data_IF_365822043886
#
_entry.id   IF_365822043886
#
_cell.length_a   1.000
_cell.length_b   1.000
_cell.length_c   1.000
_cell.angle_alpha   90.00
_cell.angle_beta   90.00
_cell.angle_gamma   90.00
#
_symmetry.space_group_name_H-M   'P 1'
#
loop_
_entity.id
_entity.type
_entity.pdbx_description
1 polymer ?
#
# COMPACT_ATOMS: atom_id res chain seq x y z
N UNK A 1 -16.71 -38.98 9.04
CA UNK A 1 -15.93 -38.78 8.24
C UNK A 1 -15.22 -38.46 9.24
N UNK A 2 -13.60 -38.40 9.32
CA UNK A 2 -12.66 -38.11 10.59
C UNK A 2 -12.55 -35.70 10.02
N UNK A 3 -11.81 -35.64 11.54
CA UNK A 3 -11.67 -34.06 11.62
C UNK A 3 -10.83 -33.23 10.67
N UNK A 4 -10.10 -34.51 10.09
CA UNK A 4 -8.65 -33.45 9.16
C UNK A 4 -9.60 -34.05 7.68
N UNK A 5 -10.70 -34.87 7.41
CA UNK A 5 -11.56 -34.73 6.76
C UNK A 5 -12.41 -33.55 6.44
N UNK A 6 -13.22 -32.84 7.40
CA UNK A 6 -14.10 -32.13 7.24
C UNK A 6 -13.02 -30.72 7.00
N UNK A 7 -12.05 -30.55 8.26
CA UNK A 7 -10.88 -29.53 7.79
C UNK A 7 -10.26 -29.24 6.35
N UNK A 8 -10.12 -30.24 5.70
CA UNK A 8 -9.59 -30.05 4.30
C UNK A 8 -10.97 -29.68 3.22
N UNK A 9 -12.33 -29.87 3.65
CA UNK A 9 -14.03 -29.20 3.06
C UNK A 9 -13.71 -28.21 3.20
N UNK A 10 -13.07 -27.74 4.29
CA UNK A 10 -13.65 -26.09 4.77
C UNK A 10 -12.73 -25.19 4.50
N UNK A 11 -11.39 -25.79 4.30
CA UNK A 11 -10.32 -25.41 3.19
C UNK A 11 -10.31 -24.48 2.12
N UNK A 12 -11.23 -25.64 1.53
CA UNK A 12 -11.55 -25.38 0.22
C UNK A 12 -12.76 -24.35 0.23
N UNK A 13 -14.04 -24.71 1.05
CA UNK A 13 -14.62 -23.57 0.67
C UNK A 13 -14.45 -22.05 1.10
N UNK A 14 -13.59 -22.38 2.55
CA UNK A 14 -12.79 -20.98 2.41
C UNK A 14 -12.14 -20.01 1.79
N UNK A 15 -11.05 -20.82 1.00
CA UNK A 15 -10.21 -20.68 -0.29
C UNK A 15 -11.14 -19.95 -1.61
N UNK A 16 -12.62 -20.96 -1.41
CA UNK A 16 -13.12 -20.57 -2.39
C UNK A 16 -13.73 -18.79 -2.49
N UNK A 17 -14.05 -18.61 -0.73
CA UNK A 17 -14.37 -17.05 0.05
C UNK A 17 -13.72 -16.13 -0.51
N UNK A 18 -12.26 -16.65 -0.20
CA UNK A 18 -11.25 -15.40 -0.68
C UNK A 18 -11.17 -15.01 -1.72
N UNK A 19 -10.94 -16.51 -2.99
CA UNK A 19 -11.31 -15.88 -4.23
C UNK A 19 -12.65 -14.84 -4.64
N UNK A 20 -13.60 -15.54 -4.09
CA UNK A 20 -15.18 -14.86 -4.18
C UNK A 20 -15.11 -13.04 -3.43
N UNK A 21 -13.76 -13.18 -2.44
CA UNK A 21 -13.56 -11.60 -1.83
C UNK A 21 -12.74 -10.58 -2.33
N UNK A 22 -12.46 -11.28 -2.96
CA UNK A 22 -11.03 -10.33 -4.00
C UNK A 22 -12.52 -9.98 -5.25
N UNK A 23 -12.92 -10.66 -5.90
CA UNK A 23 -13.98 -10.32 -7.67
C UNK A 23 -15.05 -9.58 -6.71
N UNK A 24 -15.45 -9.60 -5.87
CA UNK A 24 -16.20 -9.06 -4.87
C UNK A 24 -15.70 -7.22 -5.16
N UNK A 25 -14.06 -7.34 -4.39
CA UNK A 25 -13.83 -6.02 -3.92
C UNK A 25 -13.36 -5.12 -5.43
N UNK A 26 -13.48 -6.21 -6.46
CA UNK A 26 -13.07 -5.39 -7.91
C UNK A 26 -14.13 -4.62 -7.82
N UNK A 27 -15.16 -4.16 -7.76
CA UNK A 27 -16.05 -3.55 -8.44
C UNK A 27 -16.94 -2.84 -7.13
N UNK A 28 -17.26 -1.82 -6.76
CA UNK A 28 -17.54 -0.74 -5.98
C UNK A 28 -18.95 -1.50 -5.14
N UNK A 29 -20.04 -1.26 -6.42
CA UNK A 29 -21.28 -2.26 -6.23
C UNK A 29 -21.30 -3.33 -5.49
N UNK A 30 -20.07 -4.08 -5.67
CA UNK A 30 -20.01 -5.53 -5.13
C UNK A 30 -18.94 -5.58 -3.56
N UNK A 31 -18.65 -4.27 -3.53
CA UNK A 31 -17.15 -4.41 -2.56
C UNK A 31 -17.62 -4.69 -1.05
N UNK A 32 -19.19 -4.39 -0.78
CA UNK A 32 -19.65 -4.75 0.53
C UNK A 32 -19.84 -6.69 0.70
N UNK A 33 -20.27 -6.87 -0.26
CA UNK A 33 -20.43 -8.24 -0.09
C UNK A 33 -19.16 -9.12 -0.65
N UNK A 34 -18.00 -8.52 -1.39
CA UNK A 34 -16.32 -9.06 -1.03
C UNK A 34 -16.09 -9.27 0.21
N UNK A 35 -16.05 -7.99 1.09
CA UNK A 35 -15.70 -7.96 2.55
C UNK A 35 -16.32 -9.31 3.16
N UNK A 36 -17.66 -9.47 3.01
CA UNK A 36 -18.23 -10.36 3.79
C UNK A 36 -17.70 -11.87 3.40
N UNK A 37 -17.62 -12.51 2.36
CA UNK A 37 -17.29 -13.29 1.88
C UNK A 37 -15.45 -13.91 2.38
N UNK A 38 -14.86 -12.35 2.53
CA UNK A 38 -13.53 -12.44 2.87
C UNK A 38 -13.20 -13.35 4.90
N UNK A 39 -14.74 -12.34 5.25
CA UNK A 39 -14.93 -12.67 6.90
C UNK A 39 -15.80 -14.35 6.86
N UNK A 40 -16.38 -14.55 6.33
CA UNK A 40 -17.10 -15.99 5.89
C UNK A 40 -15.48 -16.92 5.78
N UNK A 41 -15.16 -16.60 5.21
CA UNK A 41 -13.85 -17.52 4.63
C UNK A 41 -12.75 -17.97 5.80
N UNK A 42 -12.47 -16.39 6.53
CA UNK A 42 -11.88 -16.48 7.54
C UNK A 42 -12.42 -17.03 8.51
N UNK A 43 -13.20 -17.38 9.42
CA UNK A 43 -14.15 -17.63 10.04
C UNK A 43 -14.40 -19.15 9.89
N UNK A 44 -14.87 -19.46 8.53
CA UNK A 44 -14.50 -20.91 8.70
C UNK A 44 -13.23 -21.34 8.85
N UNK A 45 -12.51 -21.02 8.46
CA UNK A 45 -11.24 -21.50 8.01
C UNK A 45 -10.01 -21.59 9.76
N UNK A 46 -10.63 -20.62 10.87
CA UNK A 46 -10.03 -20.48 11.84
C UNK A 46 -10.87 -21.75 12.93
N UNK A 47 -12.33 -21.60 12.78
CA UNK A 47 -13.33 -22.58 13.13
C UNK A 47 -12.41 -24.60 12.89
N UNK A 48 -12.76 -24.21 11.35
CA UNK A 48 -11.97 -25.71 11.27
C UNK A 48 -10.57 -26.08 11.80
N UNK A 49 -9.65 -25.28 11.33
CA UNK A 49 -8.26 -25.35 12.19
C UNK A 49 -8.50 -25.86 14.20
N UNK A 50 -9.05 -24.63 14.90
CA UNK A 50 -9.88 -24.99 15.98
C UNK A 50 -10.07 -26.58 16.80
N UNK A 51 -11.10 -26.91 15.35
CA UNK A 51 -11.60 -28.36 15.51
C UNK A 51 -10.51 -29.43 15.52
N UNK A 52 -9.57 -29.45 14.28
CA UNK A 52 -8.60 -29.77 13.99
C UNK A 52 -7.23 -29.49 15.17
N UNK A 53 -7.00 -28.65 15.56
CA UNK A 53 -6.44 -28.83 17.06
C UNK A 53 -6.66 -29.29 18.41
N UNK A 54 -8.27 -29.20 18.78
CA UNK A 54 -9.04 -29.81 19.56
C UNK A 54 -8.84 -31.55 19.68
N UNK A 55 -9.09 -31.86 18.11
CA UNK A 55 -9.33 -33.48 18.31
C UNK A 55 -7.69 -34.02 18.27
N UNK A 56 -6.75 -33.18 17.63
CA UNK A 56 -5.45 -33.63 17.91
C UNK A 56 -4.87 -33.58 19.37
N UNK A 57 -5.37 -32.49 20.29
CA UNK A 57 -5.01 -32.45 21.55
C UNK A 57 -5.51 -33.20 22.44
N UNK A 58 -6.77 -33.67 22.20
CA UNK A 58 -7.98 -34.54 23.06
C UNK A 58 -7.29 -36.57 22.80
N UNK A 59 -6.28 -37.02 21.45
CA UNK A 59 -5.93 -37.68 21.86
C UNK A 59 -4.90 -38.25 22.30
N UNK A 60 -4.85 -39.77 23.07
CA UNK A 60 -4.26 -40.30 24.11
C UNK A 60 -2.71 -39.67 24.07
N UNK A 61 -2.16 -39.51 23.07
CA UNK A 61 -0.76 -39.20 22.95
C UNK A 61 -0.55 -38.03 23.20
N UNK A 62 -1.38 -36.86 22.97
CA UNK A 62 -1.06 -35.94 23.85
C UNK A 62 -1.47 -35.02 24.84
N UNK A 63 -2.41 -35.88 25.51
CA UNK A 63 -3.26 -35.74 26.67
C UNK A 63 -2.15 -35.62 27.80
N UNK A 64 -1.16 -36.69 28.01
CA UNK A 64 -0.14 -36.85 28.30
C UNK A 64 0.88 -35.89 28.67
N UNK A 65 1.13 -35.32 27.40
CA UNK A 65 2.19 -34.42 27.21
C UNK A 65 1.71 -32.89 26.94
N UNK A 66 0.68 -32.34 27.74
CA UNK A 66 0.66 -31.12 27.57
C UNK A 66 -0.47 -30.32 26.92
N UNK A 67 -1.40 -30.92 25.79
CA UNK A 67 -2.59 -30.98 25.30
C UNK A 67 -3.14 -29.51 25.20
N UNK A 68 -3.72 -30.12 26.98
CA UNK A 68 -4.36 -28.68 27.29
C UNK A 68 -4.06 -27.67 27.56
N UNK A 69 -2.39 -27.46 28.05
CA UNK A 69 -2.30 -26.32 27.66
C UNK A 69 -1.75 -25.44 26.67
N UNK A 70 -1.53 -26.68 25.44
CA UNK A 70 -1.60 -26.00 24.29
C UNK A 70 -2.49 -25.36 23.37
N UNK A 71 -3.49 -25.57 23.94
CA UNK A 71 -5.24 -25.13 23.30
C UNK A 71 -5.04 -24.13 24.40
N UNK A 72 -4.53 -24.03 25.78
CA UNK A 72 -4.83 -22.71 26.47
C UNK A 72 -3.89 -21.51 25.77
N UNK A 73 -3.04 -22.18 25.30
CA UNK A 73 -1.93 -20.66 25.07
C UNK A 73 -2.10 -20.51 24.08
N UNK A 74 -2.57 -21.37 22.93
CA UNK A 74 -3.23 -20.62 21.56
C UNK A 74 -4.36 -19.97 21.37
N UNK A 75 -5.90 -20.47 22.21
CA UNK A 75 -6.63 -19.24 22.64
C UNK A 75 -6.31 -17.94 23.37
N UNK A 76 -5.55 -18.08 24.61
CA UNK A 76 -4.94 -16.68 25.12
C UNK A 76 -4.47 -15.52 23.93
N UNK A 77 -3.09 -16.37 23.07
CA UNK A 77 -3.09 -15.97 21.85
C UNK A 77 -3.72 -15.01 20.74
N UNK A 78 -4.71 -15.87 20.89
CA UNK A 78 -5.57 -15.57 19.36
C UNK A 78 -6.45 -13.97 20.10
N UNK A 79 -7.31 -14.48 21.49
CA UNK A 79 -8.19 -13.65 22.30
C UNK A 79 -6.95 -12.41 22.15
N UNK A 80 -6.02 -12.12 22.40
CA UNK A 80 -5.03 -11.08 22.18
C UNK A 80 -4.78 -10.32 20.82
N UNK A 81 -4.32 -11.06 20.09
CA UNK A 81 -3.85 -10.94 18.85
C UNK A 81 -5.46 -10.24 18.44
N UNK A 82 -6.45 -10.56 18.40
CA UNK A 82 -8.12 -9.90 17.84
C UNK A 82 -8.50 -8.87 19.13
N UNK A 83 -8.04 -8.64 20.13
CA UNK A 83 -8.14 -7.60 21.02
C UNK A 83 -7.33 -6.11 20.37
N UNK A 84 -6.57 -6.73 20.38
CA UNK A 84 -4.92 -5.26 19.74
C UNK A 84 -5.37 -5.03 18.40
N UNK A 85 -5.88 -5.78 17.28
CA UNK A 85 -6.30 -5.53 16.23
C UNK A 85 -7.92 -5.32 15.66
N UNK A 86 -8.50 -5.14 16.82
CA UNK A 86 -9.56 -4.60 16.80
C UNK A 86 -9.78 -3.55 17.65
N UNK A 87 -8.44 -3.05 18.58
CA UNK A 87 -8.56 -1.60 19.32
C UNK A 87 -7.96 -0.64 17.82
N UNK A 88 -6.69 -1.25 17.62
CA UNK A 88 -5.84 -0.46 16.75
C UNK A 88 -6.60 -0.43 15.01
N UNK A 89 -7.73 -0.90 14.65
CA UNK A 89 -8.72 -1.14 13.62
C UNK A 89 -9.59 0.54 13.99
N UNK A 90 -10.14 0.37 15.08
CA UNK A 90 -11.22 1.12 15.40
C UNK A 90 -10.73 2.63 15.44
N UNK A 91 -9.49 2.97 16.16
CA UNK A 91 -9.12 4.01 16.30
C UNK A 91 -7.67 4.70 15.23
N UNK A 92 -7.29 3.97 14.22
CA UNK A 92 -6.37 4.67 13.18
C UNK A 92 -7.75 5.52 12.05
N UNK A 93 -6.19 6.81 11.98
CA UNK A 93 -7.51 7.52 11.23
C UNK A 93 -7.58 7.25 9.30
N UNK A 94 -7.98 7.50 8.72
CA UNK A 94 -7.73 7.21 7.08
C UNK A 94 -6.62 7.65 6.43
N UNK A 95 -5.63 8.95 7.22
CA UNK A 95 -4.88 9.24 6.66
C UNK A 95 -3.40 8.19 7.00
N UNK A 96 -3.92 8.07 7.95
CA UNK A 96 -2.37 6.96 8.66
C UNK A 96 -2.95 5.47 8.44
N UNK A 97 -3.64 5.07 7.23
CA UNK A 97 -3.84 3.74 6.56
C UNK A 97 -2.78 3.33 5.93
N UNK A 98 -1.61 3.99 5.80
CA UNK A 98 -0.72 3.61 4.81
C UNK A 98 0.47 3.03 5.94
N UNK A 99 0.72 3.64 6.65
CA UNK A 99 1.32 2.86 8.00
C UNK A 99 0.99 1.62 8.45
N UNK A 100 -0.49 1.42 9.07
CA UNK A 100 -1.06 0.22 9.91
C UNK A 100 -0.68 -0.60 8.53
N UNK A 101 -0.98 -0.52 7.50
CA UNK A 101 -0.84 -1.44 6.90
C UNK A 101 0.09 -1.93 6.79
N UNK A 102 1.20 -1.26 6.14
CA UNK A 102 2.85 -1.49 6.32
C UNK A 102 3.08 -2.63 7.42
N UNK A 103 2.54 -2.07 8.88
CA UNK A 103 2.83 -2.77 10.34
C UNK A 103 2.27 -4.06 10.12
N UNK A 104 0.78 -4.25 9.69
CA UNK A 104 0.60 -5.36 9.39
C UNK A 104 1.09 -6.24 8.88
N UNK A 105 1.67 -6.39 8.18
CA UNK A 105 2.68 -6.98 6.91
C UNK A 105 3.51 -7.57 7.76
N UNK A 106 4.44 -6.89 8.85
CA UNK A 106 5.19 -7.34 9.64
C UNK A 106 4.61 -8.17 10.44
N UNK A 107 3.81 -8.28 11.09
CA UNK A 107 3.51 -9.44 12.31
C UNK A 107 2.73 -10.53 11.01
N UNK A 108 2.98 -10.96 9.65
CA UNK A 108 2.79 -12.01 8.86
C UNK A 108 3.61 -12.44 8.63
N UNK A 109 5.26 -11.59 8.18
CA UNK A 109 6.23 -11.89 8.37
C UNK A 109 6.70 -12.62 9.27
N UNK A 110 6.66 -11.99 10.52
CA UNK A 110 6.86 -12.87 11.73
C UNK A 110 6.34 -14.24 12.11
N UNK A 111 5.39 -14.49 11.42
CA UNK A 111 4.43 -15.16 11.57
C UNK A 111 5.08 -16.24 10.74
N UNK A 112 5.32 -16.16 9.80
CA UNK A 112 6.37 -16.87 9.11
C UNK A 112 7.49 -17.45 8.94
N UNK A 113 8.62 -16.27 9.80
CA UNK A 113 9.41 -16.85 10.74
C UNK A 113 9.42 -18.04 11.43
N UNK A 114 8.07 -17.74 12.64
CA UNK A 114 8.04 -18.23 13.83
C UNK A 114 7.72 -20.03 13.31
N UNK A 115 6.81 -20.31 12.04
CA UNK A 115 6.45 -21.19 11.56
C UNK A 115 7.49 -21.87 11.04
N UNK A 116 8.03 -21.50 10.17
CA UNK A 116 9.49 -22.13 9.58
C UNK A 116 10.26 -22.30 10.54
N UNK A 117 10.61 -21.64 11.67
CA UNK A 117 11.56 -22.03 13.12
C UNK A 117 10.62 -23.60 13.37
N UNK A 118 9.56 -23.29 13.77
CA UNK A 118 8.25 -24.74 14.48
C UNK A 118 8.57 -25.97 13.52
N UNK A 119 8.72 -25.96 12.30
CA UNK A 119 8.59 -26.69 10.88
C UNK A 119 10.10 -27.53 11.31
N UNK A 120 11.18 -26.64 11.29
CA UNK A 120 12.32 -27.33 11.45
C UNK A 120 12.75 -28.23 13.13
N UNK A 121 12.10 -27.36 13.99
CA UNK A 121 12.29 -28.04 15.07
C UNK A 121 11.84 -29.25 15.55
N UNK A 122 10.43 -29.37 15.00
CA UNK A 122 9.44 -30.50 14.38
C UNK A 122 10.22 -31.82 14.32
N UNK A 123 10.74 -31.70 12.97
CA UNK A 123 10.70 -32.51 12.10
C UNK A 123 12.78 -33.27 12.73
N UNK A 124 13.40 -32.25 13.17
CA UNK A 124 14.50 -32.80 13.61
C UNK A 124 14.39 -33.43 15.22
N UNK A 125 13.65 -33.11 15.63
CA UNK A 125 13.28 -34.05 17.24
C UNK A 125 11.88 -35.15 16.71
N UNK A 126 11.50 -34.80 15.89
CA UNK A 126 10.46 -35.95 16.02
C UNK A 126 10.51 -37.35 14.84
N UNK A 127 11.76 -36.54 13.44
CA UNK A 127 11.82 -37.65 12.85
C UNK A 127 10.66 -37.95 11.72
N UNK A 128 9.90 -37.35 11.39
CA UNK A 128 8.90 -37.52 10.56
C UNK A 128 8.58 -37.52 9.32
N UNK A 129 9.91 -36.82 8.93
CA UNK A 129 9.49 -37.00 6.88
C UNK A 129 11.45 -37.93 6.88
N UNK A 130 11.41 -38.62 5.91
CA UNK A 130 12.23 -39.50 5.91
C UNK A 130 12.49 -39.06 4.19
N UNK A 131 14.31 -39.62 3.71
CA UNK A 131 14.56 -39.53 2.86
C UNK A 131 14.48 -38.06 1.41
N UNK A 132 14.12 -38.01 0.74
CA UNK A 132 14.41 -37.03 -0.49
C UNK A 132 13.49 -35.82 0.15
N UNK A 133 12.37 -35.97 1.00
CA UNK A 133 11.23 -35.10 1.26
C UNK A 133 11.86 -34.32 2.54
N UNK A 134 12.77 -34.57 3.17
CA UNK A 134 13.16 -34.31 4.28
C UNK A 134 14.14 -32.38 3.73
N UNK A 135 15.02 -33.17 2.60
CA UNK A 135 15.64 -32.01 1.99
C UNK A 135 14.79 -30.53 1.26
N UNK A 136 13.38 -31.41 0.78
CA UNK A 136 12.80 -30.67 0.52
C UNK A 136 11.94 -29.53 1.20
N UNK A 137 11.94 -29.94 2.66
CA UNK A 137 10.97 -29.62 3.70
C UNK A 137 12.22 -28.40 4.42
N UNK A 138 13.35 -28.69 4.31
CA UNK A 138 14.53 -28.11 4.40
C UNK A 138 14.82 -26.93 3.59
N UNK A 139 14.77 -26.99 2.59
CA UNK A 139 14.38 -25.58 1.65
C UNK A 139 13.01 -24.64 1.81
N UNK A 140 12.20 -25.40 2.42
CA UNK A 140 11.07 -24.75 2.53
C UNK A 140 10.51 -24.27 3.72
N UNK A 141 11.50 -24.46 4.97
CA UNK A 141 11.81 -24.26 5.47
C UNK A 141 12.42 -23.13 5.87
N UNK A 142 13.76 -23.03 4.74
CA UNK A 142 14.50 -21.38 4.48
C UNK A 142 14.12 -20.52 3.73
N UNK A 143 13.22 -20.83 2.87
CA UNK A 143 12.46 -19.95 1.96
C UNK A 143 11.61 -19.36 2.85
N UNK A 144 11.10 -19.79 3.44
CA UNK A 144 9.73 -19.37 4.37
C UNK A 144 10.00 -18.31 5.23
N UNK A 145 11.47 -18.97 5.91
CA UNK A 145 12.16 -17.93 6.97
C UNK A 145 12.78 -16.64 6.07
N UNK A 146 13.20 -16.45 4.86
CA UNK A 146 13.93 -15.47 4.47
C UNK A 146 12.97 -14.48 3.70
N UNK A 147 12.25 -15.31 3.75
CA UNK A 147 10.76 -14.05 3.20
C UNK A 147 10.01 -13.37 3.87
N UNK A 148 10.08 -14.27 5.01
CA UNK A 148 8.65 -13.82 6.01
C UNK A 148 10.32 -12.74 6.61
N UNK A 149 11.47 -12.76 7.28
CA UNK A 149 12.33 -12.06 7.58
C UNK A 149 12.62 -11.09 6.96
N UNK A 150 12.42 -11.04 6.05
CA UNK A 150 12.84 -9.83 4.86
C UNK A 150 11.05 -9.10 4.96
N UNK A 151 10.14 -9.38 5.01
CA UNK A 151 8.82 -8.72 5.29
C UNK A 151 8.72 -7.82 6.38
N UNK A 152 9.15 -8.65 7.66
CA UNK A 152 8.98 -8.15 8.81
C UNK A 152 9.92 -6.85 8.67
N UNK A 153 10.93 -6.79 8.55
CA UNK A 153 12.30 -5.72 8.89
C UNK A 153 11.77 -4.62 7.98
N UNK A 154 11.55 -5.17 6.90
CA UNK A 154 11.18 -4.05 5.65
C UNK A 154 9.94 -3.75 5.71
N UNK A 155 8.35 -4.02 6.05
CA UNK A 155 7.51 -3.25 6.77
C UNK A 155 7.69 -2.63 7.84
N UNK A 156 8.28 -3.05 9.06
CA UNK A 156 8.61 -2.21 10.08
C UNK A 156 9.46 -0.44 9.54
N UNK A 157 10.05 -0.58 8.53
CA UNK A 157 10.82 0.32 8.00
C UNK A 157 10.13 1.21 7.29
N UNK A 158 9.12 0.69 6.38
CA UNK A 158 7.90 1.19 5.79
C UNK A 158 7.30 2.04 7.01
N UNK A 159 6.37 1.65 7.76
CA UNK A 159 5.87 1.91 8.86
C UNK A 159 6.52 3.15 9.35
N UNK A 160 7.68 3.04 9.86
CA UNK A 160 8.46 4.06 10.69
C UNK A 160 9.08 5.51 9.55
N UNK A 161 8.81 5.11 8.45
CA UNK A 161 9.27 6.05 7.12
C UNK A 161 7.74 6.68 6.85
N UNK A 162 6.83 6.11 6.60
CA UNK A 162 5.22 6.67 6.70
C UNK A 162 4.58 7.38 7.91
N UNK A 163 4.91 7.15 8.94
CA UNK A 163 4.76 7.54 10.17
C UNK A 163 5.64 8.56 10.59
N UNK A 164 6.39 9.34 9.85
CA UNK A 164 7.12 10.43 9.89
C UNK A 164 8.33 10.18 11.13
N UNK A 165 8.72 9.12 12.02
CA UNK A 165 9.55 8.51 13.08
C UNK A 165 11.00 8.78 12.85
N UNK A 166 11.31 8.07 11.18
CA UNK A 166 12.59 8.30 10.59
C UNK A 166 12.33 9.57 9.46
N UNK A 167 13.86 9.43 8.92
CA UNK A 167 14.08 10.28 7.71
C UNK A 167 13.39 9.16 6.70
N UNK A 168 12.90 10.00 5.76
CA UNK A 168 11.96 9.90 4.37
C UNK A 168 13.36 9.61 3.38
N UNK A 169 14.18 10.51 3.40
CA UNK A 169 15.43 10.29 3.08
C UNK A 169 15.76 8.63 2.72
N UNK A 170 16.12 8.21 1.44
CA UNK A 170 16.49 7.40 0.98
C UNK A 170 18.22 7.18 1.97
N UNK A 171 18.56 5.88 2.49
CA UNK A 171 19.68 5.68 3.05
C UNK A 171 20.41 4.80 2.16
N UNK A 172 22.30 6.01 2.02
CA UNK A 172 22.71 5.75 0.85
C UNK A 172 24.13 5.13 1.38
N UNK A 173 24.84 3.64 1.38
CA UNK A 173 25.84 3.19 2.06
C UNK A 173 26.62 2.81 0.44
N UNK A 174 27.88 3.45 0.54
CA UNK A 174 28.92 2.41 -0.03
C UNK A 174 28.68 1.44 -0.89
N UNK A 175 28.56 1.64 -2.27
CA UNK A 175 28.09 -0.22 -2.73
C UNK A 175 26.90 -0.76 -2.27
N UNK A 176 26.16 -0.04 -2.09
CA UNK A 176 24.38 -0.49 -1.75
C UNK A 176 23.82 -1.57 -2.27
N UNK A 177 24.27 -1.71 -3.66
CA UNK A 177 23.73 -2.84 -4.77
C UNK A 177 24.36 -4.50 -4.52
N UNK A 178 25.69 -4.08 -4.06
CA UNK A 178 26.90 -4.89 -3.94
C UNK A 178 26.37 -5.92 -2.54
N UNK A 179 25.86 -5.15 -1.44
CA UNK A 179 25.74 -5.82 -0.03
C UNK A 179 24.55 -6.50 -0.46
N UNK A 180 23.44 -5.96 -1.03
CA UNK A 180 21.94 -6.76 -1.62
C UNK A 180 22.20 -7.98 -2.38
N UNK A 181 22.87 -7.75 -3.58
CA UNK A 181 23.17 -9.12 -4.57
C UNK A 181 24.31 -9.95 -3.45
N UNK A 182 25.10 -9.54 -2.84
CA UNK A 182 25.87 -10.16 -2.27
C UNK A 182 25.10 -11.06 -1.10
N UNK A 183 23.77 -10.62 -0.24
CA UNK A 183 23.05 -11.20 0.60
C UNK A 183 22.74 -12.16 -0.25
N UNK A 184 22.10 -11.93 -1.53
CA UNK A 184 21.07 -12.93 -2.41
C UNK A 184 22.37 -14.47 -2.53
N UNK A 185 23.46 -14.05 -3.30
CA UNK A 185 24.48 -15.17 -3.01
C UNK A 185 24.55 -15.92 -2.11
N UNK A 186 24.89 -15.20 -1.10
CA UNK A 186 25.31 -15.75 0.86
C UNK A 186 24.16 -16.55 1.01
N UNK A 187 23.04 -15.95 0.62
CA UNK A 187 21.56 -16.77 0.75
C UNK A 187 21.54 -17.98 0.27
N UNK A 188 21.70 -17.92 -0.98
CA UNK A 188 21.38 -19.12 -1.58
C UNK A 188 22.71 -20.06 -1.19
N UNK A 189 23.91 -19.69 -0.97
CA UNK A 189 24.50 -20.66 -0.68
C UNK A 189 24.68 -21.59 0.90
N UNK A 190 23.80 -20.59 2.11
CA UNK A 190 23.55 -21.35 3.14
C UNK A 190 22.37 -22.08 2.74
N UNK A 191 21.72 -21.52 2.42
CA UNK A 191 20.58 -22.85 1.36
C UNK A 191 20.87 -24.13 1.23
N UNK A 192 21.80 -24.51 0.44
CA UNK A 192 22.52 -25.09 -0.35
C UNK A 192 23.07 -26.30 0.55
N UNK A 193 23.87 -25.44 1.73
CA UNK A 193 24.41 -26.05 3.31
C UNK A 193 23.42 -26.62 3.85
N UNK A 194 22.51 -25.94 4.35
CA UNK A 194 21.51 -26.13 4.86
C UNK A 194 20.70 -27.88 4.75
N UNK A 195 20.15 -27.41 3.50
CA UNK A 195 19.69 -28.65 2.99
C UNK A 195 20.44 -29.66 2.93
N UNK A 196 21.76 -30.21 2.68
CA UNK A 196 22.97 -30.91 2.75
C UNK A 196 23.28 -31.54 4.22
N UNK A 197 23.59 -30.46 4.83
CA UNK A 197 23.43 -30.70 5.83
C UNK A 197 22.93 -29.69 7.36
N UNK A 198 21.84 -30.12 8.22
CA UNK A 198 20.71 -29.18 8.35
C UNK A 198 21.83 -28.94 10.13
N UNK A 199 21.90 -27.69 10.18
CA UNK A 199 22.51 -26.94 11.69
C UNK A 199 21.81 -26.03 11.66
N UNK A 200 21.42 -26.11 13.13
CA UNK A 200 20.35 -24.95 13.92
C UNK A 200 21.23 -23.05 13.82
N UNK A 201 22.27 -23.17 13.40
CA UNK A 201 23.38 -22.12 13.50
C UNK A 201 23.20 -21.45 12.39
N UNK A 202 22.64 -22.54 11.05
CA UNK A 202 23.01 -22.09 9.41
C UNK A 202 21.30 -21.53 9.98
N UNK A 203 20.40 -21.78 10.43
CA UNK A 203 19.11 -21.02 10.12
C UNK A 203 19.05 -19.74 11.20
N UNK A 204 19.81 -19.79 12.11
CA UNK A 204 20.11 -18.30 12.64
C UNK A 204 20.76 -17.10 11.87
N UNK A 205 22.06 -17.79 11.29
CA UNK A 205 23.07 -17.07 10.34
C UNK A 205 21.56 -16.35 8.98
N UNK A 206 21.39 -17.40 8.43
CA UNK A 206 20.15 -17.04 7.28
C UNK A 206 19.52 -16.06 8.15
N UNK A 207 18.39 -16.27 8.99
CA UNK A 207 17.28 -15.43 9.77
C UNK A 207 17.92 -14.18 10.00
N UNK A 208 19.15 -14.04 10.35
CA UNK A 208 19.86 -12.74 10.77
C UNK A 208 19.97 -12.11 9.52
N UNK A 209 20.90 -12.87 8.30
CA UNK A 209 20.81 -11.72 6.91
C UNK A 209 19.61 -11.65 6.72
N UNK A 210 18.81 -11.98 6.59
CA UNK A 210 17.40 -11.85 5.92
C UNK A 210 16.98 -10.31 6.79
N UNK A 211 16.62 -10.39 8.14
CA UNK A 211 16.27 -9.35 8.87
C UNK A 211 16.97 -8.09 8.68
N UNK A 212 18.63 -8.55 8.44
CA UNK A 212 19.53 -7.56 7.94
C UNK A 212 18.86 -6.74 6.49
N UNK A 213 18.81 -7.81 5.60
CA UNK A 213 18.32 -7.42 4.21
C UNK A 213 17.24 -6.75 4.32
N UNK A 214 16.37 -7.23 5.04
CA UNK A 214 14.58 -6.50 4.54
C UNK A 214 15.05 -4.78 5.40
N UNK A 215 15.67 -4.98 6.30
CA UNK A 215 15.86 -3.49 6.80
C UNK A 215 16.86 -2.82 5.83
N UNK A 216 17.56 -2.88 5.23
CA UNK A 216 18.56 -2.50 4.39
C UNK A 216 17.82 -2.19 2.94
N UNK A 217 17.57 -3.32 2.60
CA UNK A 217 16.48 -2.93 1.44
C UNK A 217 15.44 -1.77 1.02
N UNK A 218 14.39 -2.01 1.74
CA UNK A 218 13.28 -0.93 2.34
C UNK A 218 13.90 0.33 3.14
N UNK A 219 15.18 0.37 3.63
CA UNK A 219 15.76 1.71 4.74
C UNK A 219 16.60 2.50 3.00
N UNK A 220 16.52 1.81 2.00
CA UNK A 220 17.43 2.53 0.88
C UNK A 220 16.51 3.12 0.01
N UNK A 221 14.98 3.08 0.30
CA UNK A 221 14.44 3.17 -0.76
C UNK A 221 13.56 4.81 -0.23
N UNK A 222 12.99 5.65 -1.35
CA UNK A 222 12.24 7.33 -1.05
C UNK A 222 11.25 7.01 -0.09
N UNK A 223 11.31 7.94 0.06
CA UNK A 223 9.50 8.03 1.26
C UNK A 223 8.55 8.07 0.12
N UNK A 224 8.82 8.92 -1.27
CA UNK A 224 7.46 8.58 -2.00
C UNK A 224 7.16 7.57 -2.96
N UNK A 225 8.11 6.31 -2.15
CA UNK A 225 8.35 5.26 -3.27
C UNK A 225 7.76 4.03 -2.38
N UNK A 226 7.54 4.68 -1.00
CA UNK A 226 6.97 3.82 0.00
C UNK A 226 5.56 2.82 -0.76
N UNK A 227 4.41 3.86 -1.15
CA UNK A 227 3.26 3.32 -1.86
C UNK A 227 3.64 1.87 -2.45
N UNK A 228 5.14 1.77 -2.93
CA UNK A 228 5.09 0.90 -4.12
C UNK A 228 5.68 -0.33 -3.35
N UNK A 229 6.42 -0.23 -2.48
CA UNK A 229 7.50 -0.68 -1.22
C UNK A 229 6.07 -1.62 -0.34
N UNK A 230 5.28 -0.80 0.04
CA UNK A 230 4.43 -1.81 0.95
C UNK A 230 3.67 -2.46 -0.41
N UNK A 231 2.75 -2.09 -1.02
CA UNK A 231 2.52 -3.06 -2.11
C UNK A 231 3.18 -4.33 -2.48
N UNK A 232 4.75 -4.15 -2.49
CA UNK A 232 5.65 -5.17 -2.87
C UNK A 232 5.62 -6.40 -1.30
N UNK A 233 5.71 -5.59 -0.70
CA UNK A 233 5.57 -6.24 1.23
C UNK A 233 4.47 -6.84 1.08
N UNK A 234 3.49 -6.76 0.81
CA UNK A 234 1.80 -7.23 0.64
C UNK A 234 1.93 -8.43 -0.54
N UNK A 235 3.06 -8.42 -1.53
CA UNK A 235 3.15 -9.20 -2.44
C UNK A 235 4.00 -10.82 -1.67
N UNK A 236 5.20 -10.02 -0.99
CA UNK A 236 6.30 -10.98 0.32
C UNK A 236 5.59 -11.57 1.24
N UNK A 237 4.58 -11.11 1.72
CA UNK A 237 3.55 -11.21 2.74
C UNK A 237 2.40 -12.77 2.20
N UNK A 238 2.31 -12.56 1.12
CA UNK A 238 1.46 -13.89 0.32
C UNK A 238 2.43 -14.64 0.49
N UNK A 239 3.44 -14.33 -0.40
CA UNK A 239 4.31 -15.57 -0.80
C UNK A 239 5.15 -16.29 0.47
N UNK A 240 4.86 -15.85 1.58
CA UNK A 240 5.75 -15.99 2.86
C UNK A 240 4.46 -16.88 3.52
N UNK A 241 2.94 -16.76 3.16
CA UNK A 241 1.91 -17.35 4.12
C UNK A 241 1.99 -18.62 2.89
N UNK A 242 2.11 -18.89 1.63
CA UNK A 242 2.23 -19.77 0.19
C UNK A 242 3.28 -20.89 0.37
N UNK A 243 4.60 -20.19 1.01
CA UNK A 243 5.51 -20.81 1.50
C UNK A 243 5.60 -21.72 2.66
N UNK A 244 4.93 -20.96 4.08
CA UNK A 244 4.43 -21.72 4.85
C UNK A 244 2.89 -22.96 4.70
N UNK A 245 2.06 -22.55 3.81
CA UNK A 245 1.24 -23.53 3.36
C UNK A 245 1.80 -24.82 2.93
N UNK A 246 3.02 -24.73 1.68
CA UNK A 246 3.65 -25.72 1.64
C UNK A 246 4.57 -26.79 2.71
N UNK A 247 5.17 -25.65 3.50
CA UNK A 247 5.87 -26.32 4.66
C UNK A 247 4.71 -27.11 5.85
N UNK A 248 3.41 -26.84 5.88
CA UNK A 248 2.23 -27.37 6.87
C UNK A 248 1.42 -28.35 5.68
N UNK A 249 1.69 -28.18 4.29
CA UNK A 249 0.89 -29.26 4.13
C UNK A 249 -0.98 -28.71 3.82
N UNK A 250 -0.68 -27.54 3.84
CA UNK A 250 -2.16 -26.89 3.79
C UNK A 250 -2.46 -25.96 2.53
N UNK A 251 -3.47 -26.45 1.70
CA UNK A 251 -3.67 -25.66 0.52
C UNK A 251 -4.67 -24.59 0.98
N UNK A 252 -5.42 -24.17 1.91
CA UNK A 252 -6.28 -22.80 2.09
C UNK A 252 -4.21 -21.72 1.85
N UNK A 253 -3.58 -22.28 3.02
CA UNK A 253 -2.26 -21.29 3.09
C UNK A 253 -1.44 -21.50 1.28
N UNK A 254 -1.39 -21.81 0.70
CA UNK A 254 -1.00 -21.69 -0.34
C UNK A 254 -1.71 -21.16 -1.48
N UNK A 255 -3.41 -21.39 -1.79
CA UNK A 255 -4.05 -21.07 -2.18
C UNK A 255 -3.98 -19.38 -2.12
N UNK A 256 -4.66 -19.08 -0.76
CA UNK A 256 -4.54 -17.30 -0.14
C UNK A 256 -3.26 -16.51 -0.67
N UNK A 257 -2.26 -17.65 0.04
CA UNK A 257 -0.48 -16.79 0.02
C UNK A 257 -0.58 -16.21 -1.89
N UNK A 258 -0.81 -17.57 -2.77
CA UNK A 258 -0.90 -17.64 -4.21
C UNK A 258 -1.40 -16.27 -4.97
N UNK A 259 -2.97 -16.21 -4.12
CA UNK A 259 -4.16 -15.36 -4.61
C UNK A 259 -3.52 -13.42 -4.11
N UNK A 260 -2.96 -13.69 -2.51
CA UNK A 260 -2.24 -12.00 -2.30
C UNK A 260 -1.18 -12.07 -2.51
N UNK A 261 -0.40 -12.86 -3.00
CA UNK A 261 1.14 -12.51 -3.56
C UNK A 261 1.61 -12.22 -4.99
N UNK A 262 -0.07 -12.60 -5.62
CA UNK A 262 -0.01 -12.14 -7.25
C UNK A 262 -0.52 -10.90 -6.99
N UNK A 263 -1.24 -10.66 -6.34
CA UNK A 263 -2.40 -9.35 -6.49
C UNK A 263 -1.31 -8.41 -5.94
N UNK A 264 -0.42 -8.72 -4.98
CA UNK A 264 0.32 -7.47 -4.68
C UNK A 264 1.53 -6.84 -5.41
N UNK A 265 1.71 -8.14 -6.57
CA UNK A 265 2.90 -7.79 -7.39
C UNK A 265 2.53 -7.34 -9.08
N UNK A 266 1.26 -7.32 -9.20
CA UNK A 266 0.41 -6.60 -10.10
C UNK A 266 0.19 -5.39 -10.04
N UNK A 267 -0.53 -5.16 -8.58
CA UNK A 267 -0.68 -3.50 -7.90
C UNK A 267 0.35 -3.14 -8.32
N UNK A 268 1.88 -3.74 -7.84
CA UNK A 268 3.21 -2.81 -7.80
C UNK A 268 3.76 -2.21 -8.87
N UNK A 269 3.53 -3.03 -9.87
CA UNK A 269 4.16 -3.22 -11.43
C UNK A 269 3.05 -1.86 -11.87
N UNK A 270 1.66 -1.98 -11.87
CA UNK A 270 0.78 -0.74 -12.21
C UNK A 270 1.16 0.41 -11.53
N UNK A 271 1.35 0.65 -10.51
CA UNK A 271 1.99 1.70 -9.62
C UNK A 271 3.13 2.51 -10.30
N UNK A 272 3.82 1.63 -10.86
CA UNK A 272 5.19 1.79 -11.17
C UNK A 272 5.30 2.29 -12.35
N UNK A 273 4.47 1.57 -13.42
CA UNK A 273 4.15 2.23 -14.56
C UNK A 273 3.31 3.34 -14.72
N UNK A 274 2.31 3.73 -13.76
CA UNK A 274 1.88 5.13 -13.27
C UNK A 274 2.48 6.18 -12.66
N UNK A 275 3.81 5.94 -12.44
CA UNK A 275 4.86 6.63 -11.99
C UNK A 275 5.93 6.86 -13.03
N UNK A 276 5.96 6.37 -14.48
CA UNK A 276 6.95 6.09 -15.04
C UNK A 276 8.28 5.57 -14.59
N UNK A 277 8.16 4.56 -13.67
CA UNK A 277 9.33 4.09 -13.47
C UNK A 277 9.56 2.79 -13.49
N UNK A 278 11.01 2.15 -14.01
CA UNK A 278 10.73 0.46 -13.55
C UNK A 278 10.50 0.20 -12.17
N UNK A 279 10.04 -0.83 -12.40
CA UNK A 279 9.75 -1.81 -11.23
C UNK A 279 11.18 -1.96 -10.19
N UNK A 280 12.32 -2.45 -11.46
CA UNK A 280 13.51 -2.93 -10.71
C UNK A 280 13.89 -1.80 -10.22
N UNK A 281 13.64 -0.55 -11.27
CA UNK A 281 14.83 0.87 -10.21
C UNK A 281 13.82 0.71 -9.22
N UNK A 282 12.59 1.19 -8.66
CA UNK A 282 11.93 1.50 -7.67
C UNK A 282 12.70 0.29 -6.29
N UNK A 283 12.38 -0.93 -6.48
CA UNK A 283 13.22 -2.46 -5.85
C UNK A 283 15.15 -2.10 -5.51
N UNK A 284 15.84 -1.82 -6.30
CA UNK A 284 17.20 -1.08 -6.52
C UNK A 284 17.49 0.16 -5.59
N UNK A 285 16.69 1.10 -4.96
CA UNK A 285 16.15 2.09 -4.48
C UNK A 285 17.18 2.86 -5.49
N UNK A 286 16.32 3.14 -6.52
CA UNK A 286 16.82 4.62 -7.67
C UNK A 286 18.01 4.13 -8.61
N UNK A 287 17.96 3.18 -8.80
CA UNK A 287 18.84 2.56 -9.74
C UNK A 287 18.48 3.21 -11.49
N UNK A 288 18.90 4.07 -12.08
CA UNK A 288 19.27 4.75 -13.43
C UNK A 288 18.21 5.96 -13.55
N UNK A 289 18.11 6.85 -12.51
CA UNK A 289 17.43 8.31 -12.90
C UNK A 289 18.44 9.10 -11.75
N UNK A 290 20.08 9.56 -12.43
CA UNK A 290 20.87 10.40 -12.16
C UNK A 290 19.45 11.94 -12.23
N UNK A 291 19.70 12.72 -11.44
CA UNK A 291 18.69 14.31 -11.28
C UNK A 291 19.26 15.02 -12.21
N UNK A 292 19.14 14.73 -13.60
CA UNK A 292 19.94 15.65 -14.21
C UNK A 292 19.42 17.20 -13.64
N UNK A 293 20.12 17.99 -13.71
CA UNK A 293 20.35 19.17 -12.86
C UNK A 293 19.03 19.88 -13.11
N UNK A 294 18.79 20.40 -12.37
CA UNK A 294 17.03 21.10 -12.11
C UNK A 294 17.62 22.59 -13.13
N UNK A 295 16.74 22.73 -14.25
CA UNK A 295 16.97 23.81 -14.26
C UNK A 295 15.98 24.66 -13.66
N UNK A 296 16.01 25.70 -12.88
CA UNK A 296 15.41 26.48 -12.15
C UNK A 296 14.59 27.62 -13.17
N UNK A 297 13.58 27.16 -13.65
CA UNK A 297 12.30 27.49 -13.98
C UNK A 297 11.87 29.24 -13.05
N UNK A 298 12.69 30.17 -13.71
CA UNK A 298 12.26 31.49 -13.49
C UNK A 298 11.13 32.07 -13.90
N UNK A 299 10.03 32.33 -13.43
CA UNK A 299 8.77 32.70 -13.99
C UNK A 299 8.08 33.50 -12.72
N UNK A 300 7.06 34.74 -13.26
CA UNK A 300 6.14 35.69 -12.39
C UNK A 300 4.93 34.65 -12.07
N UNK A 301 4.48 34.18 -10.62
CA UNK A 301 3.34 33.57 -11.13
C UNK A 301 2.27 34.51 -10.61
N UNK A 302 1.51 34.29 -10.75
CA UNK A 302 -0.29 35.28 -10.65
C UNK A 302 -0.78 34.73 -9.37
N UNK A 303 -0.98 35.74 -8.42
CA UNK A 303 -1.85 34.79 -7.39
C UNK A 303 -3.63 35.75 -7.46
N UNK A 304 -4.61 35.14 -6.08
CA UNK A 304 -5.85 34.93 -6.53
C UNK A 304 -6.08 34.89 -5.03
N UNK A 305 -7.06 35.72 -4.47
CA UNK A 305 -7.56 35.14 -3.12
C UNK A 305 -8.73 34.46 -3.07
N UNK A 306 -9.15 34.09 -1.70
CA UNK A 306 -10.14 33.07 -2.07
C UNK A 306 -11.82 33.80 -2.57
N UNK A 307 -11.93 34.98 -2.08
CA UNK A 307 -13.08 36.28 -2.68
C UNK A 307 -13.25 35.80 -4.48
N UNK A 308 -12.27 36.16 -5.09
CA UNK A 308 -11.35 35.83 -6.71
C UNK A 308 -11.85 34.82 -7.01
N UNK A 309 -11.57 33.27 -6.23
CA UNK A 309 -11.83 32.15 -6.51
C UNK A 309 -13.27 32.12 -6.21
N UNK A 310 -14.15 32.15 -5.58
CA UNK A 310 -15.42 32.15 -5.27
C UNK A 310 -16.36 32.78 -6.64
N UNK A 311 -15.69 34.05 -7.07
CA UNK A 311 -16.32 34.81 -8.56
C UNK A 311 -16.23 33.70 -9.45
N UNK A 312 -14.94 33.39 -10.13
CA UNK A 312 -14.60 31.95 -10.99
C UNK A 312 -15.37 30.99 -10.55
N UNK A 313 -15.54 30.48 -9.21
CA UNK A 313 -16.55 29.78 -9.27
C UNK A 313 -18.47 29.86 -9.65
N UNK A 314 -18.55 30.94 -9.33
CA UNK A 314 -19.46 31.53 -9.66
C UNK A 314 -20.01 31.56 -10.95
N UNK A 315 -19.44 31.96 -12.27
CA UNK A 315 -19.35 32.17 -13.47
C UNK A 315 -19.02 31.15 -14.07
N UNK A 316 -18.41 29.66 -13.54
CA UNK A 316 -18.45 28.65 -14.19
C UNK A 316 -19.64 27.85 -14.29
N UNK A 317 -19.25 27.02 -15.76
CA UNK A 317 -20.49 26.14 -15.76
C UNK A 317 -20.12 24.16 -15.56
N UNK A 318 -18.51 24.32 -15.46
CA UNK A 318 -17.72 23.43 -15.60
C UNK A 318 -16.93 22.99 -14.45
N UNK A 319 -16.50 22.37 -13.33
CA UNK A 319 -16.13 22.64 -12.52
C UNK A 319 -14.77 20.76 -12.40
N UNK A 320 -13.64 21.15 -12.75
CA UNK A 320 -12.97 19.81 -11.91
C UNK A 320 -11.97 20.05 -10.63
N UNK A 321 -12.12 19.27 -10.25
CA UNK A 321 -11.18 19.22 -8.81
C UNK A 321 -10.08 17.95 -8.40
N UNK A 322 -9.10 18.53 -8.57
CA UNK A 322 -7.46 17.62 -8.77
C UNK A 322 -7.37 17.28 -7.47
N UNK A 323 -7.66 16.46 -6.44
CA UNK A 323 -7.10 16.59 -5.06
C UNK A 323 -5.20 15.69 -4.66
N UNK A 324 -4.66 16.43 -4.56
CA UNK A 324 -2.92 15.40 -3.91
C UNK A 324 -3.23 15.02 -2.44
N UNK A 325 -1.80 14.68 -2.25
CA UNK A 325 -1.61 14.79 -0.53
C UNK A 325 -1.80 16.05 0.37
N UNK A 326 -1.22 17.06 -0.40
CA UNK A 326 -1.79 18.52 0.67
C UNK A 326 -3.31 18.38 1.23
N UNK A 327 -4.37 17.88 0.31
CA UNK A 327 -5.23 17.91 0.84
C UNK A 327 -5.61 17.00 1.99
N UNK A 328 -5.02 15.95 2.01
CA UNK A 328 -5.46 14.97 2.86
C UNK A 328 -4.37 15.57 4.41
N UNK A 329 -3.07 15.86 4.04
CA UNK A 329 -2.44 16.05 5.27
C UNK A 329 -2.96 17.68 5.79
N UNK A 330 -4.12 18.64 5.05
CA UNK A 330 -4.84 19.78 5.90
C UNK A 330 -5.91 18.66 5.93
N UNK A 331 -6.55 18.12 5.99
CA UNK A 331 -7.77 17.16 6.57
C UNK A 331 -9.09 18.29 5.88
N UNK A 332 -8.83 18.65 4.71
CA UNK A 332 -9.50 19.54 3.50
C UNK A 332 -10.51 18.39 3.03
N UNK A 333 -11.12 17.04 2.56
CA UNK A 333 -11.95 16.65 2.19
C UNK A 333 -13.28 16.98 2.31
N UNK A 334 -13.83 16.99 3.87
CA UNK A 334 -14.72 17.64 4.29
C UNK A 334 -15.36 19.46 3.81
N UNK A 335 -14.41 20.28 3.70
CA UNK A 335 -14.73 21.49 3.22
C UNK A 335 -14.88 21.49 1.32
N UNK A 336 -13.82 20.44 1.05
CA UNK A 336 -14.17 20.18 -0.23
C UNK A 336 -15.80 19.21 -0.81
N UNK A 337 -15.71 18.39 -0.19
CA UNK A 337 -17.62 17.71 -0.25
C UNK A 337 -18.67 19.08 -0.01
N UNK A 338 -18.18 19.78 1.25
CA UNK A 338 -19.15 20.73 1.11
C UNK A 338 -19.19 21.98 -0.07
N UNK A 339 -18.00 22.15 -0.60
CA UNK A 339 -18.36 23.15 -1.77
C UNK A 339 -18.73 22.35 -2.96
N UNK A 340 -18.25 21.28 -3.45
CA UNK A 340 -19.00 20.47 -4.28
C UNK A 340 -20.54 20.36 -4.47
N UNK A 341 -20.75 20.05 -2.92
CA UNK A 341 -22.46 19.89 -2.75
C UNK A 341 -23.19 21.46 -3.47
N UNK A 342 -22.58 22.49 -2.56
CA UNK A 342 -23.13 23.78 -2.94
C UNK A 342 -23.00 24.13 -4.55
N UNK A 343 -21.73 24.07 -4.86
CA UNK A 343 -21.48 24.27 -6.57
C UNK A 343 -22.73 23.23 -7.11
N UNK A 344 -22.90 22.78 -7.13
CA UNK A 344 -23.61 21.16 -7.64
C UNK A 344 -25.19 21.44 -7.49
N UNK A 345 -25.60 22.24 -6.55
CA UNK A 345 -27.00 22.72 -6.22
C UNK A 345 -27.40 24.45 -6.94
N UNK A 346 -26.10 25.02 -7.11
CA UNK A 346 -26.29 25.83 -8.09
C UNK A 346 -26.51 25.35 -9.49
N UNK A 347 -26.22 24.09 -9.78
CA UNK A 347 -26.05 23.50 -11.27
C UNK A 347 -24.58 23.23 -12.37
N UNK A 348 -24.08 23.91 -11.41
CA UNK A 348 -21.82 23.47 -12.00
C UNK A 348 -21.79 22.21 -12.51
N UNK A 349 -21.45 21.32 -13.12
CA UNK A 349 -21.17 19.99 -13.55
C UNK A 349 -19.90 20.60 -12.57
N UNK A 350 -19.37 19.68 -11.45
CA UNK A 350 -18.28 19.46 -10.62
C UNK A 350 -18.17 17.75 -10.66
N UNK A 351 -16.92 17.66 -10.92
CA UNK A 351 -16.51 16.23 -11.63
C UNK A 351 -14.90 16.38 -10.54
N UNK A 352 -14.42 15.36 -9.70
CA UNK A 352 -13.04 15.03 -9.74
C UNK A 352 -11.96 14.28 -10.66
N UNK A 353 -11.02 14.29 -10.87
CA UNK A 353 -9.93 13.62 -11.44
C UNK A 353 -8.98 13.57 -10.34
N UNK A 354 -8.86 11.48 -10.47
CA UNK A 354 -8.02 11.68 -9.25
C UNK A 354 -6.75 11.10 -10.12
N UNK A 355 -5.79 11.17 -10.07
CA UNK A 355 -4.09 10.89 -10.56
C UNK A 355 -4.20 9.09 -9.82
N UNK A 356 -3.77 8.25 -10.45
CA UNK A 356 -3.27 7.00 -9.72
C UNK A 356 -2.57 6.45 -8.48
N UNK A 357 -1.52 7.57 -8.76
CA UNK A 357 -0.77 7.55 -7.48
C UNK A 357 -0.88 8.83 -6.87
N UNK A 358 -1.74 9.55 -7.05
CA UNK A 358 -2.37 10.93 -5.75
C UNK A 358 -2.25 10.14 -4.02
N UNK A 359 -1.45 10.75 -3.42
CA UNK A 359 -1.56 10.46 -1.78
C UNK A 359 -0.38 9.60 -1.37
N UNK A 360 -0.23 8.65 -0.56
CA UNK A 360 0.43 8.21 0.10
C UNK A 360 0.07 6.44 -0.22
N UNK A 361 -0.95 6.13 -0.76
CA UNK A 361 -1.30 4.20 -0.77
C UNK A 361 -2.06 4.55 -1.75
N UNK A 362 -2.33 3.16 -2.97
CA UNK A 362 -3.32 3.49 -3.73
C UNK A 362 -4.72 3.46 -3.91
N UNK A 363 -5.20 4.21 -4.25
CA UNK A 363 -6.54 4.99 -4.07
C UNK A 363 -7.15 5.52 -3.29
N UNK A 364 -6.08 6.25 -2.24
CA UNK A 364 -5.93 7.00 -0.95
C UNK A 364 -6.83 8.46 -0.86
N UNK A 365 -6.96 8.82 -2.46
CA UNK A 365 -8.41 9.92 -2.61
C UNK A 365 -9.59 9.73 -2.42
N UNK A 366 -9.72 8.28 -3.28
CA UNK A 366 -10.91 8.07 -3.24
C UNK A 366 -11.35 7.53 -1.95
N UNK A 367 -10.65 6.83 -1.08
CA UNK A 367 -11.16 6.73 -0.13
C UNK A 367 -11.34 7.81 1.00
N UNK A 368 -10.55 8.70 0.74
CA UNK A 368 -10.67 9.92 1.91
C UNK A 368 -12.11 10.72 0.89
N UNK A 369 -12.45 10.93 -0.31
CA UNK A 369 -13.80 11.59 -0.52
C UNK A 369 -14.66 10.48 -0.12
N UNK A 370 -14.87 9.17 -0.51
CA UNK A 370 -15.86 8.43 0.21
C UNK A 370 -15.85 9.04 1.66
N UNK A 371 -14.83 9.17 2.28
CA UNK A 371 -15.06 8.97 4.03
C UNK A 371 -15.75 10.61 4.00
N UNK A 372 -15.66 11.18 3.19
CA UNK A 372 -16.15 12.92 3.03
C UNK A 372 -17.59 12.56 2.13
N UNK A 373 -17.93 11.74 1.74
CA UNK A 373 -19.89 11.23 1.28
C UNK A 373 -19.50 11.69 -0.02
N UNK A 374 -18.62 12.30 -0.57
CA UNK A 374 -18.49 12.48 -2.10
C UNK A 374 -19.07 11.24 -3.29
N UNK A 375 -19.88 11.39 -3.63
CA UNK A 375 -20.73 10.44 -5.01
C UNK A 375 -19.93 9.50 -5.70
N UNK A 376 -19.53 8.92 -6.13
CA UNK A 376 -18.65 8.42 -6.81
C UNK A 376 -19.05 7.96 -8.39
N UNK A 377 -20.08 8.79 -8.57
CA UNK A 377 -20.39 9.38 -9.95
C UNK A 377 -19.91 9.67 -10.69
N UNK A 378 -19.27 11.13 -9.76
CA UNK A 378 -18.51 12.61 -10.07
C UNK A 378 -16.80 11.91 -9.77
N UNK A 379 -16.38 10.77 -9.30
CA UNK A 379 -15.02 10.93 -8.69
C UNK A 379 -14.52 9.98 -9.89
N UNK A 380 -14.05 10.29 -11.22
CA UNK A 380 -13.10 10.01 -12.31
C UNK A 380 -11.92 9.91 -12.00
N UNK A 381 -11.40 8.37 -12.81
CA UNK A 381 -10.02 8.18 -12.93
C UNK A 381 -9.31 9.37 -14.56
N UNK A 382 -8.06 9.50 -13.85
CA UNK A 382 -7.25 10.01 -14.88
C UNK A 382 -7.65 9.77 -16.13
N UNK A 383 -7.60 8.36 -16.68
CA UNK A 383 -8.23 7.98 -18.15
C UNK A 383 -9.31 8.87 -18.77
N UNK A 384 -10.08 8.70 -17.56
CA UNK A 384 -11.66 8.95 -18.44
C UNK A 384 -12.01 10.48 -17.98
N UNK A 385 -11.29 11.45 -17.47
CA UNK A 385 -11.07 13.05 -17.42
C UNK A 385 -10.37 13.46 -18.41
N UNK A 386 -9.33 13.19 -18.60
CA UNK A 386 -8.40 13.94 -18.99
C UNK A 386 -8.91 14.23 -20.85
N UNK A 387 -9.60 13.68 -21.22
CA UNK A 387 -10.05 14.38 -22.50
C UNK A 387 -11.04 15.48 -22.60
N UNK A 388 -12.17 15.49 -21.28
CA UNK A 388 -12.87 16.68 -20.83
C UNK A 388 -12.03 17.70 -20.19
N UNK A 389 -10.87 17.95 -19.97
CA UNK A 389 -9.77 19.16 -19.49
C UNK A 389 -10.04 20.14 -19.97
N UNK A 390 -9.72 20.07 -21.46
CA UNK A 390 -9.93 21.26 -22.74
C UNK A 390 -11.04 22.13 -22.65
N UNK A 391 -12.27 21.55 -22.06
CA UNK A 391 -13.18 22.01 -21.99
C UNK A 391 -14.51 22.34 -21.06
N UNK A 392 -13.27 22.11 -19.84
CA UNK A 392 -13.50 22.52 -18.49
C UNK A 392 -13.10 24.20 -18.14
N UNK A 393 -14.44 24.99 -17.62
CA UNK A 393 -13.99 26.42 -17.08
C UNK A 393 -12.85 26.47 -15.76
N UNK A 394 -12.84 25.72 -14.57
CA UNK A 394 -11.86 25.97 -14.03
C UNK A 394 -11.62 24.43 -13.41
N UNK A 395 -10.37 24.55 -13.40
CA UNK A 395 -9.62 23.39 -12.53
C UNK A 395 -8.84 23.67 -11.24
N UNK A 396 -9.29 22.83 -9.84
CA UNK A 396 -8.91 23.44 -8.54
C UNK A 396 -8.04 22.28 -7.86
N UNK A 397 -6.85 22.59 -8.15
CA UNK A 397 -5.64 21.90 -8.03
C UNK A 397 -5.18 21.99 -6.84
N UNK A 398 -6.02 21.09 -5.77
CA UNK A 398 -6.10 20.89 -4.66
C UNK A 398 -4.67 20.01 -3.40
N UNK A 399 -3.74 20.73 -3.56
CA UNK A 399 -2.23 19.70 -2.73
C UNK A 399 -1.78 18.98 -3.71
N UNK A 400 -1.88 18.89 -4.99
CA UNK A 400 -1.31 17.95 -5.64
C UNK A 400 0.07 18.79 -6.48
N UNK A 401 1.06 18.10 -6.89
CA UNK A 401 2.44 18.92 -7.64
C UNK A 401 2.68 18.24 -8.79
N UNK A 402 3.31 16.88 -8.40
CA UNK A 402 3.64 16.15 -9.28
C UNK A 402 2.80 15.68 -10.58
N UNK A 403 1.76 15.23 -9.78
CA UNK A 403 0.66 14.67 -10.90
C UNK A 403 -0.27 15.77 -11.62
N UNK A 404 0.16 16.55 -11.57
CA UNK A 404 -0.45 18.02 -12.66
C UNK A 404 1.01 18.62 -13.32
N UNK A 405 2.35 18.32 -13.42
CA UNK A 405 3.18 18.40 -13.83
C UNK A 405 3.45 18.44 -15.28
N UNK A 406 3.89 19.83 -15.64
CA UNK A 406 3.72 19.32 -17.20
C UNK A 406 5.15 19.27 -18.00
N UNK A 407 6.12 18.98 -16.99
CA UNK A 407 7.40 18.77 -17.31
C UNK A 407 7.27 17.44 -17.74
N UNK A 408 6.52 16.29 -17.23
CA UNK A 408 6.45 14.85 -17.64
C UNK A 408 5.98 14.82 -18.88
N UNK A 409 5.08 16.04 -19.20
CA UNK A 409 4.59 15.71 -21.25
C UNK A 409 5.49 16.34 -22.16
N UNK A 410 5.79 17.50 -21.48
CA UNK A 410 7.01 18.43 -22.26
C UNK A 410 8.41 18.90 -22.16
N UNK A 411 8.68 18.38 -21.23
CA UNK A 411 10.30 18.17 -21.06
C UNK A 411 11.09 16.90 -21.05
N UNK A 412 11.53 16.47 -22.05
CA UNK A 412 12.46 15.10 -22.39
C UNK A 412 13.63 15.03 -21.23
N UNK A 413 13.93 16.03 -20.90
CA UNK A 413 14.98 15.96 -19.76
C UNK A 413 14.48 16.26 -18.21
N UNK A 414 13.42 16.10 -18.20
CA UNK A 414 12.79 16.07 -16.71
C UNK A 414 13.13 14.75 -16.01
N UNK A 415 13.03 14.93 -14.51
CA UNK A 415 13.09 13.27 -14.16
C UNK A 415 11.56 12.64 -14.09
N UNK A 416 10.52 13.26 -14.32
CA UNK A 416 9.01 12.68 -14.35
C UNK A 416 8.88 12.66 -15.73
N UNK A 417 9.77 12.64 -16.53
CA UNK A 417 9.34 12.96 -18.01
C UNK A 417 8.47 11.47 -18.16
N UNK A 418 7.42 11.34 -19.46
CA UNK A 418 7.01 10.26 -19.62
C UNK A 418 5.87 9.44 -18.67
N UNK A 419 5.61 10.60 -17.38
CA UNK A 419 4.91 9.96 -16.30
C UNK A 419 3.31 10.70 -16.87
N UNK A 420 2.67 9.48 -16.64
CA UNK A 420 1.04 9.98 -16.88
C UNK A 420 0.52 11.12 -16.14
N UNK A 421 -0.32 12.34 -16.47
CA UNK A 421 -0.59 13.11 -15.41
C UNK A 421 -1.74 13.93 -15.66
N UNK A 422 -2.30 14.16 -15.36
CA UNK A 422 -3.66 15.22 -15.25
C UNK A 422 -3.68 16.58 -16.28
N UNK A 423 -3.59 16.50 -17.72
CA UNK A 423 -3.78 17.90 -18.39
C UNK A 423 -4.59 19.34 -17.83
N UNK A 424 -4.57 19.42 -16.40
CA UNK A 424 -4.96 20.30 -15.51
C UNK A 424 -4.55 21.96 -16.90
N UNK A 425 -3.95 22.19 -17.33
CA UNK A 425 -3.29 23.44 -18.06
C UNK A 425 -3.88 23.66 -19.18
N UNK A 426 -4.56 22.71 -19.93
CA UNK A 426 -5.39 22.20 -20.94
C UNK A 426 -6.98 23.16 -20.90
N UNK A 427 -7.07 23.47 -19.02
CA UNK A 427 -8.69 23.98 -18.90
C UNK A 427 -8.05 25.52 -18.74
N UNK A 428 -9.68 26.22 -18.83
CA UNK A 428 -9.76 27.69 -19.15
C UNK A 428 -9.31 28.35 -18.00
N UNK A 429 -9.33 27.94 -16.72
CA UNK A 429 -8.43 28.54 -15.92
C UNK A 429 -7.92 27.62 -14.30
N UNK A 430 -7.00 27.73 -14.35
CA UNK A 430 -6.62 26.81 -13.17
C UNK A 430 -6.37 27.58 -11.86
N UNK A 431 -6.34 26.82 -10.32
CA UNK A 431 -6.02 27.67 -9.04
C UNK A 431 -5.37 26.29 -8.41
N UNK A 432 -4.20 26.66 -8.03
CA UNK A 432 -3.10 26.36 -7.60
C UNK A 432 -3.38 26.14 -5.97
N UNK A 433 -3.95 25.47 -5.45
CA UNK A 433 -3.81 25.39 -3.64
C UNK A 433 -2.42 25.00 -2.68
N UNK A 434 -1.76 25.77 -2.34
CA UNK A 434 0.06 25.44 -1.83
C UNK A 434 0.12 26.43 -0.30
N UNK A 435 0.70 25.82 0.27
CA UNK A 435 1.41 26.50 1.49
C UNK A 435 2.94 27.72 1.19
N UNK A 436 3.21 27.28 0.24
CA UNK A 436 4.40 27.81 -0.74
C UNK A 436 5.04 26.95 -2.28
N UNK A 437 5.57 27.73 -2.27
CA UNK A 437 6.38 27.91 -3.97
C UNK A 437 7.64 26.40 -3.90
N UNK A 438 7.50 25.87 -2.88
CA UNK A 438 8.64 24.30 -2.62
C UNK A 438 8.15 23.43 -3.51
N UNK A 439 9.09 22.85 -4.20
CA UNK A 439 8.95 21.54 -4.99
C UNK A 439 8.39 20.64 -4.57
N UNK A 440 7.84 19.34 -5.47
CA UNK A 440 7.17 18.39 -4.89
C UNK A 440 8.00 17.21 -4.41
N UNK A 441 6.97 15.63 -4.38
CA UNK A 441 8.20 14.85 -4.37
C UNK A 441 9.39 14.18 -5.37
N UNK A 442 9.12 14.70 -6.63
CA UNK A 442 10.32 14.82 -7.93
C UNK A 442 11.29 15.68 -7.55
N UNK A 443 11.31 16.65 -6.37
CA UNK A 443 12.04 18.08 -6.36
C UNK A 443 12.13 18.58 -7.20
N UNK A 444 10.99 18.33 -8.58
CA UNK A 444 11.28 19.63 -9.74
C UNK A 444 10.14 20.63 -9.55
N UNK A 445 10.95 21.85 -9.67
CA UNK A 445 9.68 23.27 -9.89
C UNK A 445 8.72 22.44 -11.02
N UNK A 446 7.51 23.40 -10.77
CA UNK A 446 6.31 22.69 -11.92
C UNK A 446 6.13 23.81 -12.72
N UNK A 447 6.17 23.56 -14.12
CA UNK A 447 6.32 24.68 -14.54
C UNK A 447 4.29 25.44 -14.58
N UNK A 448 3.74 24.55 -14.29
CA UNK A 448 1.72 24.72 -14.59
C UNK A 448 2.04 26.32 -13.81
N UNK A 449 2.50 26.64 -12.86
CA UNK A 449 2.15 27.57 -11.67
C UNK A 449 2.72 28.93 -12.51
N UNK A 450 3.10 29.03 -13.18
CA UNK A 450 4.11 29.99 -14.21
C UNK A 450 3.14 30.66 -15.11
N UNK A 451 2.17 29.44 -15.72
CA UNK A 451 1.42 29.53 -16.84
C UNK A 451 -0.02 30.74 -17.10
N UNK A 452 -0.14 31.76 -17.86
CA UNK A 452 -1.15 32.68 -18.12
C UNK A 452 -2.13 32.34 -17.24
N UNK A 453 -2.93 31.03 -17.42
CA UNK A 453 -4.28 30.72 -17.14
C UNK A 453 -4.29 29.54 -15.82
N UNK A 454 -3.49 30.39 -15.27
CA UNK A 454 -3.05 29.02 -13.71
C UNK A 454 -2.80 30.46 -12.62
N UNK A 455 -3.42 29.81 -11.22
CA UNK A 455 -3.20 31.26 -10.75
C UNK A 455 -3.29 30.47 -9.30
N UNK A 456 -2.17 30.84 -8.31
CA UNK A 456 -1.91 30.46 -6.95
C UNK A 456 -2.71 30.99 -5.95
N UNK A 457 -3.45 29.87 -4.72
CA UNK A 457 -4.43 30.27 -3.73
C UNK A 457 -3.36 30.10 -2.78
N UNK A 458 -2.19 30.94 -1.98
CA UNK A 458 -1.93 30.34 -1.17
C UNK A 458 -2.58 30.24 0.23
N UNK A 459 -1.95 29.35 1.23
CA UNK A 459 -2.64 28.92 2.19
C UNK A 459 -2.86 27.65 3.09
N UNK A 460 -3.03 27.02 3.88
CA UNK A 460 -3.78 25.67 4.39
C UNK A 460 -4.90 25.38 3.24
N UNK A 461 -4.95 24.38 2.81
CA UNK A 461 -5.59 23.89 1.83
C UNK A 461 -7.15 23.99 2.47
N UNK A 462 -7.54 23.20 3.66
CA UNK A 462 -8.93 23.31 4.47
C UNK A 462 -9.12 25.00 4.74
N UNK A 463 -8.39 25.58 5.10
CA UNK A 463 -8.67 27.07 5.49
C UNK A 463 -9.15 28.00 4.30
N UNK A 464 -8.01 28.11 3.08
CA UNK A 464 -8.89 28.57 1.90
C UNK A 464 -10.35 27.80 1.22
N UNK A 465 -10.55 26.34 1.42
CA UNK A 465 -11.68 25.99 0.87
C UNK A 465 -13.00 26.44 1.82
N UNK A 466 -12.71 26.45 3.06
CA UNK A 466 -13.59 27.60 4.17
C UNK A 466 -14.04 28.54 3.52
N UNK A 467 -12.90 29.69 3.29
CA UNK A 467 -12.81 30.91 2.75
C UNK A 467 -13.97 31.06 1.66
N UNK A 468 -13.36 29.89 0.43
CA UNK A 468 -13.88 30.15 -0.62
C UNK A 468 -15.86 29.84 0.12
N UNK A 469 -15.65 28.80 0.40
CA UNK A 469 -17.09 28.40 1.00
C UNK A 469 -18.06 29.78 1.68
N UNK A 470 -17.35 30.57 2.51
CA UNK A 470 -17.43 31.62 3.33
C UNK A 470 -17.90 32.75 2.04
N UNK A 471 -17.22 33.30 1.43
CA UNK A 471 -17.24 34.05 -0.22
C UNK A 471 -19.12 33.47 -0.78
N UNK A 472 -18.78 32.21 -1.25
CA UNK A 472 -20.05 31.91 -1.88
C UNK A 472 -21.04 31.64 -1.24
N UNK A 473 -21.21 32.25 0.04
CA UNK A 473 -22.53 32.03 1.03
C UNK A 473 -23.12 33.59 0.81
N UNK A 474 -21.91 34.58 0.16
CA UNK A 474 -22.62 35.95 0.01
C UNK A 474 -22.85 36.15 -1.26
N UNK A 475 -22.60 35.64 -2.34
CA UNK A 475 -23.22 35.78 -3.43
C UNK A 475 -24.50 34.61 -3.52
N UNK A 476 -26.02 35.24 -3.87
CA UNK A 476 -27.39 35.16 -3.63
C UNK A 476 -27.06 33.97 -5.51
N UNK A 477 -28.33 32.75 -5.28
CA UNK A 477 -28.17 31.99 -6.08
C UNK A 477 -28.78 32.34 -7.35
#
# INVERSE_FOLDING_TARGET
>A
MTASSIAGAAYLVAALLFILSLAGLSRHETARRGVWFGIGGMAIALVATLGLVIDVATSDEYVDNGGTTSIVLLLVAVVIGAAIGLWRARIVEMTGMPELIALLHSFVGLAAVLVGWNGFLEVEHRGFVEGSLVRIHHAEVIVGIFIGAVTFTGSIIAFLKLSARIRSSPLVLPGKNLLNVGALVVFAALTAWFVSDPQLWLLVVVTVLALALGLHLVASIGGGDMPVVVSMLNSYSGWAAAASGFLLNNDLLIVTGALVGSSGAYLSYIMCQAMNRSFISVIAGGFGIEASGTAEIEGEHREIDADGVADLLTSASSVVITPGYGMAVAQAQYPVADLTRRLRERGVDVRFGIHPVAGRLPGHMNVLLAEAKVPYDIVLEMDEINDDLASTDVVLVIGANDTVNPSAAEDPGSPIAGMPVLRVWEAKNVVVFKRSMAAGYAGVQNPLFFRENTQMLFGDAKQRVEDILAALARVPA
#
